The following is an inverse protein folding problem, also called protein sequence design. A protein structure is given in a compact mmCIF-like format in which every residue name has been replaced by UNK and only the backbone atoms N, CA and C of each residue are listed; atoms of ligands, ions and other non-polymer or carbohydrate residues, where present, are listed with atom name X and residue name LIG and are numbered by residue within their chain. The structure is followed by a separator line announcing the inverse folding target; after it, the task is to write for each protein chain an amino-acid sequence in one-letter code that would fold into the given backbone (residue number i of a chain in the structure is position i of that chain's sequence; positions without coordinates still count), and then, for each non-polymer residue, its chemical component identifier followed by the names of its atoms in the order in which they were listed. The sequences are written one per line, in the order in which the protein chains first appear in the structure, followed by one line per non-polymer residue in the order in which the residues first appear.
data_IF_412742663181
#
_entry.id   IF_412742663181
#
_cell.length_a   1.000
_cell.length_b   1.000
_cell.length_c   1.000
_cell.angle_alpha   90.00
_cell.angle_beta   90.00
_cell.angle_gamma   90.00
#
_symmetry.space_group_name_H-M   'P 1'
#
loop_
_entity.id
_entity.type
_entity.pdbx_description
1 polymer ?
#
# COMPACT_ATOMS: atom_id res chain seq x y z
N UNK A 1 2.49 4.72 7.01
CA UNK A 1 2.25 3.34 6.55
C UNK A 1 2.30 3.67 5.01
N UNK A 2 2.98 2.99 4.06
CA UNK A 2 3.74 3.01 3.00
C UNK A 2 2.67 1.82 2.09
N UNK A 3 1.72 2.08 1.60
CA UNK A 3 1.52 1.31 0.16
C UNK A 3 2.03 1.29 -1.31
N UNK A 4 2.23 0.36 -1.61
CA UNK A 4 3.12 0.16 -2.92
C UNK A 4 1.57 -0.82 -3.92
N UNK A 5 0.38 -0.35 -4.45
CA UNK A 5 -0.47 -1.19 -5.04
C UNK A 5 0.03 -2.16 -5.81
N UNK A 6 -0.38 -3.29 -5.99
CA UNK A 6 0.39 -4.64 -6.80
C UNK A 6 -0.73 -5.47 -6.97
N UNK A 7 -1.17 -6.27 -8.52
CA UNK A 7 -2.01 -7.01 -8.69
C UNK A 7 -1.62 -8.75 -8.20
N UNK A 8 -0.36 -8.96 -8.51
CA UNK A 8 0.77 -9.89 -7.67
C UNK A 8 1.11 -9.62 -6.53
N UNK A 9 1.99 -8.40 -6.21
CA UNK A 9 2.23 -8.46 -4.71
C UNK A 9 2.30 -6.75 -4.95
N UNK A 10 1.27 -6.68 -3.51
CA UNK A 10 1.03 -5.17 -2.58
C UNK A 10 2.37 -5.00 -2.06
N UNK A 11 3.62 -4.40 -2.06
CA UNK A 11 4.48 -3.96 -1.24
C UNK A 11 3.73 -3.31 -0.05
N UNK A 12 4.22 -3.07 0.88
CA UNK A 12 4.13 -1.82 2.48
C UNK A 12 5.30 -1.89 3.10
N UNK A 13 5.17 -0.60 3.80
CA UNK A 13 6.25 -0.43 4.94
C UNK A 13 5.93 0.50 6.06
N UNK A 14 5.94 0.27 7.10
CA UNK A 14 5.86 1.13 8.52
C UNK A 14 6.82 2.19 9.04
N UNK A 15 6.60 3.02 8.50
CA UNK A 15 7.91 4.16 9.48
C UNK A 15 7.63 5.20 10.72
N UNK A 16 8.88 5.09 11.74
CA UNK A 16 8.16 5.98 12.86
C UNK A 16 9.37 6.64 12.79
N UNK A 17 8.41 8.18 12.90
CA UNK A 17 9.25 9.54 12.31
C UNK A 17 9.01 10.38 14.19
N UNK A 18 10.23 10.34 14.66
CA UNK A 18 10.27 10.98 16.31
C UNK A 18 11.56 12.29 15.91
N UNK A 19 10.89 13.67 15.89
CA UNK A 19 11.33 14.86 15.41
C UNK A 19 11.91 14.89 14.20
N UNK A 20 13.62 14.58 13.75
CA UNK A 20 13.66 14.39 12.17
C UNK A 20 14.16 13.22 11.94
N UNK A 21 14.28 12.62 12.98
CA UNK A 21 14.78 10.57 13.17
C UNK A 21 13.56 9.75 12.25
N UNK A 22 13.83 9.20 10.73
CA UNK A 22 12.53 7.80 10.76
C UNK A 22 13.67 7.17 10.93
N UNK A 23 12.57 6.44 11.21
CA UNK A 23 13.11 4.68 11.29
C UNK A 23 12.11 4.10 10.63
N UNK A 24 12.70 2.58 10.09
CA UNK A 24 11.59 1.43 9.66
C UNK A 24 11.15 0.81 10.54
N UNK A 25 9.91 1.00 10.80
CA UNK A 25 9.22 -0.42 11.49
C UNK A 25 9.75 -1.78 10.90
N UNK A 26 9.02 -1.86 9.75
CA UNK A 26 8.35 -3.26 8.65
C UNK A 26 8.55 -2.71 7.26
N UNK A 27 9.26 -3.82 6.72
CA UNK A 27 8.82 -3.82 4.87
C UNK A 27 8.76 -4.56 4.53
N UNK A 28 7.54 -5.32 3.89
CA UNK A 28 6.96 -6.45 3.23
C UNK A 28 5.93 -6.39 2.08
N UNK A 29 5.69 -7.71 1.72
CA UNK A 29 4.97 -7.72 0.75
C UNK A 29 3.78 -8.41 1.19
N UNK A 30 2.43 -8.11 0.39
CA UNK A 30 1.41 -9.08 0.77
C UNK A 30 1.20 -9.84 -0.77
N UNK A 31 1.45 -10.95 -0.74
CA UNK A 31 1.47 -12.12 -2.05
C UNK A 31 0.33 -12.29 -2.44
N UNK A 32 -0.08 -12.10 -3.24
CA UNK A 32 -1.27 -12.27 -3.72
C UNK A 32 -1.50 -13.10 -5.05
N UNK A 33 0.15 -13.54 -5.58
CA UNK A 33 -0.33 -14.64 -7.07
C UNK A 33 -0.89 -15.90 -6.85
N UNK A 34 -0.66 -16.31 -5.59
CA UNK A 34 -1.40 -17.59 -5.70
C UNK A 34 -2.68 -17.63 -5.58
N UNK A 35 -3.27 -16.43 -5.49
CA UNK A 35 -5.02 -16.60 -5.23
C UNK A 35 -5.60 -17.53 -6.63
N UNK A 36 -7.09 -18.08 -6.10
CA UNK A 36 -7.05 -18.38 -7.89
C UNK A 36 -8.19 -17.57 -7.98
N UNK A 37 -8.90 -15.97 -7.78
CA UNK A 37 -9.69 -15.06 -8.55
C UNK A 37 -9.37 -13.51 -8.16
N UNK A 38 -9.67 -12.45 -8.72
CA UNK A 38 -9.60 -11.74 -8.58
C UNK A 38 -10.09 -10.65 -7.61
N UNK A 39 -11.05 -11.38 -6.92
CA UNK A 39 -12.00 -11.42 -6.03
C UNK A 39 -11.05 -12.06 -4.53
N UNK A 40 -11.20 -12.50 -4.44
CA UNK A 40 -10.18 -13.68 -3.95
C UNK A 40 -9.11 -12.49 -3.65
N UNK A 41 -8.22 -12.35 -4.04
CA UNK A 41 -7.19 -11.13 -4.77
C UNK A 41 -7.48 -9.86 -3.49
N UNK A 42 -8.72 -9.57 -3.49
CA UNK A 42 -9.08 -7.85 -3.04
C UNK A 42 -9.75 -8.25 -1.29
N UNK A 43 -10.64 -9.39 -1.57
CA UNK A 43 -10.81 -9.44 0.05
C UNK A 43 -9.14 -10.44 0.74
N UNK A 44 -8.78 -10.41 0.15
CA UNK A 44 -7.22 -10.82 1.12
C UNK A 44 -5.83 -9.45 1.53
N UNK A 45 -6.28 -8.71 -0.02
CA UNK A 45 -6.02 -7.28 0.81
C UNK A 45 -6.40 -6.60 1.75
N UNK A 46 -7.76 -6.40 1.46
CA UNK A 46 -8.80 -5.89 2.55
C UNK A 46 -8.43 -6.62 4.61
N UNK A 47 -8.48 -7.70 3.98
CA UNK A 47 -8.20 -8.47 5.44
C UNK A 47 -6.79 -8.21 5.96
N UNK A 48 -5.25 -8.28 5.26
CA UNK A 48 -4.38 -8.34 5.46
C UNK A 48 -3.65 -6.48 5.84
N UNK A 49 -3.74 -5.80 5.05
CA UNK A 49 -4.06 -4.29 5.37
C UNK A 49 -4.72 -3.99 6.62
N UNK A 50 -5.66 -4.46 7.24
CA UNK A 50 -6.43 -4.08 8.28
C UNK A 50 -5.54 -5.15 9.14
N UNK A 51 -4.66 -6.04 9.51
CA UNK A 51 -4.19 -6.92 10.20
C UNK A 51 -3.13 -5.78 10.47
N UNK A 52 -2.27 -5.77 9.84
CA UNK A 52 -1.10 -4.10 9.16
C UNK A 52 -1.48 -2.94 9.93
N UNK A 53 -2.56 -2.22 9.81
CA UNK A 53 -3.18 -1.88 10.41
C UNK A 53 -3.68 -1.17 12.19
N UNK A 54 -3.94 -2.50 12.39
CA UNK A 54 -4.01 -2.93 14.15
C UNK A 54 -3.15 -3.50 14.68
N UNK A 55 -2.14 -3.93 13.93
CA UNK A 55 -0.70 -4.06 14.50
C UNK A 55 -0.07 -2.96 14.73
N UNK A 56 0.36 -1.93 13.78
CA UNK A 56 1.44 -1.05 13.48
C UNK A 56 0.36 0.25 13.92
N UNK A 57 -0.66 0.04 13.85
CA UNK A 57 -1.41 1.43 14.43
C UNK A 57 -0.74 2.86 13.83
N UNK A 58 -0.38 2.80 12.63
CA UNK A 58 -0.01 3.53 11.66
C UNK A 58 -0.99 5.51 11.86
N UNK A 59 -0.58 6.61 12.15
CA UNK A 59 -1.34 7.80 12.38
C UNK A 59 -2.17 7.87 10.77
N UNK A 60 -1.10 7.41 9.92
CA UNK A 60 -1.79 7.99 8.04
C UNK A 60 -1.47 6.72 7.58
N UNK A 61 -1.77 6.50 5.90
CA UNK A 61 -1.49 5.70 5.21
C UNK A 61 -1.48 6.47 4.16
N UNK A 62 -0.20 6.00 3.23
CA UNK A 62 0.05 6.74 1.95
C UNK A 62 -0.02 5.43 1.28
N UNK A 63 -0.93 6.26 -0.44
CA UNK A 63 -0.40 4.83 -1.08
C UNK A 63 0.04 5.99 -2.44
N UNK A 64 0.77 4.90 -3.74
CA UNK A 64 1.00 5.43 -4.35
C UNK A 64 -0.25 5.29 -5.54
N UNK A 65 -0.08 6.88 -6.18
CA UNK A 65 -0.96 6.66 -7.13
C UNK A 65 -0.95 5.92 -8.55
N UNK A 66 -1.80 5.72 -9.20
CA UNK A 66 -1.48 4.22 -10.25
C UNK A 66 -1.08 5.59 -11.35
N UNK A 67 0.09 4.88 -12.14
CA UNK A 67 0.42 5.40 -13.40
C UNK A 67 -0.61 5.52 -14.47
N UNK A 68 -1.01 6.24 -15.46
CA UNK A 68 -1.66 5.81 -16.75
C UNK A 68 -1.00 4.98 -17.58
N UNK A 69 -1.18 3.80 -16.97
CA UNK A 69 -0.54 3.03 -17.73
C UNK A 69 -0.97 2.88 -19.30
N UNK A 70 -0.48 1.50 -20.28
CA UNK A 70 -0.68 1.02 -21.64
C UNK A 70 -2.03 0.86 -21.62
N UNK A 71 -2.37 -0.06 -20.30
CA UNK A 71 -3.29 -1.17 -20.45
C UNK A 71 -4.46 -1.06 -19.33
N UNK A 72 -5.80 -0.18 -20.55
CA UNK A 72 -7.02 -0.05 -19.42
C UNK A 72 -7.61 -1.31 -18.48
N UNK A 73 -7.42 -2.16 -18.22
CA UNK A 73 -7.60 -3.44 -17.64
C UNK A 73 -6.47 -3.23 -16.50
N UNK A 74 -5.40 -3.37 -16.15
CA UNK A 74 -4.29 -3.61 -16.17
C UNK A 74 -4.81 -2.49 -14.69
N UNK A 75 -4.94 -0.69 -14.94
CA UNK A 75 -5.29 0.46 -14.07
C UNK A 75 -6.55 -0.19 -13.38
N UNK A 76 -7.59 -0.84 -14.15
CA UNK A 76 -8.81 -1.27 -13.43
C UNK A 76 -8.56 -2.14 -12.20
N UNK A 77 -7.72 -2.92 -12.82
CA UNK A 77 -7.17 -3.83 -11.28
C UNK A 77 -6.45 -3.70 -10.13
N UNK A 78 -5.49 -1.92 -10.57
CA UNK A 78 -4.57 -1.64 -9.86
C UNK A 78 -5.72 -0.70 -8.84
N UNK A 79 -6.50 0.26 -9.38
CA UNK A 79 -7.57 1.22 -9.15
C UNK A 79 -8.44 -0.04 -7.79
N UNK A 80 -8.90 -0.90 -7.74
CA UNK A 80 -9.47 -2.08 -7.26
C UNK A 80 -8.79 -2.22 -5.75
N UNK A 81 -7.42 -2.64 -6.31
CA UNK A 81 -7.05 -3.00 -5.21
C UNK A 81 -6.44 -2.01 -4.41
N UNK A 82 -6.56 -0.56 -4.70
CA UNK A 82 -5.67 0.65 -4.42
C UNK A 82 -7.15 1.25 -2.90
N UNK A 83 -8.38 0.70 -3.57
CA UNK A 83 -9.48 1.04 -3.36
C UNK A 83 -9.84 0.28 -1.80
N UNK A 84 -9.36 -0.86 -2.11
CA UNK A 84 -10.13 -1.36 -1.10
C UNK A 84 -8.43 -1.73 0.15
N UNK A 85 -7.36 -1.25 -0.48
CA UNK A 85 -6.47 -1.17 0.56
C UNK A 85 -6.87 0.17 1.18
N UNK A 86 -7.07 1.25 0.59
CA UNK A 86 -8.56 2.76 0.98
C UNK A 86 -9.30 2.32 2.37
N UNK A 87 -10.12 1.27 1.75
CA UNK A 87 -11.46 1.14 2.81
C UNK A 87 -10.90 0.39 4.07
N UNK A 88 -9.96 -0.10 3.99
CA UNK A 88 -9.05 -0.82 5.24
C UNK A 88 -8.61 0.47 6.12
N UNK A 89 -8.25 1.16 5.44
CA UNK A 89 -7.18 2.53 6.26
C UNK A 89 -8.88 3.18 7.01
N UNK A 90 -9.62 3.66 6.28
CA UNK A 90 -10.63 4.08 6.19
C UNK A 90 -11.94 4.27 7.21
N UNK A 91 -11.75 2.82 7.35
CA UNK A 91 -12.76 2.18 8.07
C UNK A 91 -12.17 1.78 9.80
N UNK A 92 -10.91 2.48 9.95
CA UNK A 92 -10.35 2.21 11.05
C UNK A 92 -9.84 4.01 11.62
N UNK A 93 -10.59 4.91 10.80
CA UNK A 93 -10.50 6.54 10.95
C UNK A 93 -9.15 6.60 10.74
N UNK A 94 -8.65 6.40 9.67
CA UNK A 94 -7.07 6.27 9.27
C UNK A 94 -7.37 7.35 8.21
N UNK A 95 -6.29 8.46 8.21
CA UNK A 95 -6.69 9.35 6.92
C UNK A 95 -5.60 8.90 5.83
N UNK A 96 -6.08 8.75 4.59
CA UNK A 96 -5.51 7.82 3.19
C UNK A 96 -5.14 9.29 2.49
N UNK A 97 -3.72 9.25 1.99
CA UNK A 97 -3.34 10.40 1.38
C UNK A 97 -2.53 9.56 -0.16
N UNK A 98 -2.71 10.18 -1.32
CA UNK A 98 -2.33 9.50 -2.47
C UNK A 98 -0.85 10.30 -2.86
N UNK A 99 -0.17 9.48 -3.57
CA UNK A 99 1.27 10.62 -3.94
C UNK A 99 2.10 9.29 -5.37
N UNK A 100 2.29 10.46 -6.03
CA UNK A 100 3.34 10.45 -7.18
C UNK A 100 4.37 8.77 -6.62
N UNK A 101 4.60 8.06 -7.31
CA UNK A 101 5.39 6.79 -7.33
C UNK A 101 6.66 6.87 -6.55
N UNK A 102 7.28 8.02 -7.12
CA UNK A 102 8.96 8.28 -6.70
C UNK A 102 8.91 9.06 -5.31
N UNK A 103 7.95 9.60 -4.95
CA UNK A 103 7.79 10.16 -3.49
C UNK A 103 7.88 9.07 -2.42
N UNK A 104 6.92 8.05 -2.83
CA UNK A 104 6.17 6.96 -1.96
C UNK A 104 7.56 6.12 -1.57
N UNK A 105 8.14 6.03 -2.85
CA UNK A 105 9.41 5.18 -3.15
C UNK A 105 10.36 5.78 -1.92
N UNK A 106 10.64 7.20 -2.18
CA UNK A 106 11.45 8.21 -1.06
C UNK A 106 11.06 7.83 0.28
N UNK A 107 9.75 8.03 0.87
CA UNK A 107 9.06 7.70 2.12
C UNK A 107 10.13 6.60 2.63
N UNK A 108 9.59 5.57 1.84
CA UNK A 108 10.06 3.90 2.72
C UNK A 108 11.37 3.81 2.60
N UNK A 109 11.78 3.86 1.22
CA UNK A 109 13.23 3.50 1.22
C UNK A 109 14.34 4.37 1.29
N UNK A 110 13.82 5.73 1.21
CA UNK A 110 14.99 7.09 1.79
C UNK A 110 15.79 7.52 0.17
N UNK A 111 14.87 6.24 -1.13
CA UNK A 111 15.84 6.27 -2.26
C UNK A 111 14.52 6.40 -4.03
N UNK A 112 14.55 7.00 -3.87
CA UNK A 112 13.33 7.61 -5.48
C UNK A 112 13.66 6.40 -6.62
N UNK A 113 14.60 5.81 -6.40
CA UNK A 113 14.85 4.82 -7.46
C UNK A 113 14.74 3.12 -6.87
N UNK A 114 14.72 3.24 -5.63
CA UNK A 114 14.26 1.42 -5.13
C UNK A 114 13.13 0.65 -5.66
N UNK A 115 13.65 -0.82 -5.65
CA UNK A 115 12.48 -1.50 -6.33
C UNK A 115 11.31 -1.73 -5.06
#
# INVERSE_FOLDING_TARGET
MGIDPGTNYMGYGVLEVEGRTVRSVVLGDIDLHKLPDPYAKLRYIFERVGVLIDEYAPHEVALESPFFGENVQSMLKLGRAQGVAMAAALSRGIDVFEYAPMRIKQSITGRGSAA
#
